data_IF_067174148981
#
_entry.id   IF_067174148981
#
_cell.length_a   1.000
_cell.length_b   1.000
_cell.length_c   1.000
_cell.angle_alpha   90.00
_cell.angle_beta   90.00
_cell.angle_gamma   90.00
#
_symmetry.space_group_name_H-M   'P 1'
#
loop_
_entity.id
_entity.type
_entity.pdbx_description
1 polymer ?
#
# COMPACT_ATOMS: atom_id res chain seq x y z
N UNK A 1 -0.31 6.07 -5.56
CA UNK A 1 -0.41 4.78 -6.38
C UNK A 1 0.82 3.63 -5.91
N UNK A 2 1.78 4.22 -6.32
CA UNK A 2 3.26 4.22 -6.21
C UNK A 2 2.75 2.60 -4.94
N UNK A 3 2.92 3.12 -3.94
CA UNK A 3 2.70 2.51 -2.51
C UNK A 3 1.68 1.62 -2.45
N UNK A 4 0.61 1.74 -3.42
CA UNK A 4 -0.53 0.42 -3.60
C UNK A 4 0.33 -0.67 -4.22
N UNK A 5 1.03 -0.37 -5.60
CA UNK A 5 1.72 -1.06 -6.18
C UNK A 5 2.20 -2.12 -5.38
N UNK A 6 3.20 -1.29 -4.61
CA UNK A 6 4.69 -2.29 -3.07
C UNK A 6 3.29 -3.05 -3.04
N UNK A 7 1.97 -2.86 -2.23
CA UNK A 7 1.75 -3.47 -1.49
C UNK A 7 1.39 -4.74 -1.57
N UNK A 8 0.52 -4.45 -3.22
CA UNK A 8 0.26 -5.20 -4.48
C UNK A 8 1.19 -6.98 -4.39
N UNK A 9 2.70 -6.05 -4.54
CA UNK A 9 3.91 -6.89 -4.66
C UNK A 9 4.50 -8.06 -3.08
N UNK A 10 3.30 -7.65 -2.06
CA UNK A 10 3.77 -8.33 -0.68
C UNK A 10 4.83 -7.48 -0.14
N UNK A 11 5.57 -6.18 -0.51
CA UNK A 11 6.06 -5.75 0.40
C UNK A 11 6.04 -5.33 1.88
N UNK A 12 6.96 -5.51 2.82
CA UNK A 12 6.61 -4.88 4.18
C UNK A 12 6.91 -3.40 4.26
N UNK A 13 5.95 -2.92 5.08
CA UNK A 13 6.54 -1.20 5.02
C UNK A 13 7.44 -0.82 5.43
N UNK A 14 9.00 -1.20 5.97
CA UNK A 14 10.41 -1.46 5.69
C UNK A 14 11.04 -1.33 4.22
N UNK A 15 10.24 -2.45 3.28
CA UNK A 15 10.73 -2.39 2.14
C UNK A 15 10.16 -1.29 1.80
N UNK A 16 9.02 -1.18 1.44
CA UNK A 16 8.70 0.54 0.78
C UNK A 16 9.55 1.85 1.34
N UNK A 17 9.86 1.78 2.08
CA UNK A 17 10.35 2.64 3.20
C UNK A 17 11.46 2.84 1.87
N UNK A 18 12.41 1.59 1.86
CA UNK A 18 13.63 1.57 1.63
C UNK A 18 13.78 1.92 -0.13
N UNK A 19 12.48 1.39 -0.36
CA UNK A 19 13.15 1.52 -2.12
C UNK A 19 12.31 2.75 -2.31
N UNK A 20 11.42 3.71 -1.45
CA UNK A 20 10.73 4.88 -1.84
C UNK A 20 11.33 6.58 -1.06
N UNK A 21 12.86 5.73 -0.59
CA UNK A 21 13.52 6.65 0.12
C UNK A 21 13.09 7.53 1.58
N UNK A 22 12.10 7.07 2.01
CA UNK A 22 10.97 7.36 3.17
C UNK A 22 11.01 6.97 4.44
N UNK A 23 10.72 7.16 5.39
CA UNK A 23 10.90 7.42 6.76
C UNK A 23 9.52 5.35 6.64
N UNK A 24 9.93 4.93 7.71
CA UNK A 24 8.86 3.46 7.88
C UNK A 24 7.85 4.20 8.46
N UNK A 25 7.32 5.90 9.36
CA UNK A 25 6.20 6.33 9.65
C UNK A 25 5.22 6.75 8.71
N UNK A 26 6.34 7.62 7.73
CA UNK A 26 5.82 8.10 6.90
C UNK A 26 4.77 6.83 5.86
N UNK A 27 5.45 6.11 5.30
CA UNK A 27 4.73 4.70 4.92
C UNK A 27 3.69 4.43 5.43
N UNK A 28 3.46 3.91 6.82
CA UNK A 28 2.67 3.84 7.53
C UNK A 28 1.39 4.47 7.50
N UNK A 29 1.94 6.32 7.53
CA UNK A 29 0.65 6.97 7.07
C UNK A 29 0.12 6.87 5.78
N UNK A 30 0.70 6.62 4.92
CA UNK A 30 1.08 6.71 3.31
C UNK A 30 -0.42 4.77 3.19
N UNK A 31 -0.25 4.21 3.83
CA UNK A 31 -1.27 2.88 4.02
C UNK A 31 -2.30 3.07 4.34
N UNK A 32 -2.08 3.41 5.46
CA UNK A 32 -3.73 3.96 6.66
C UNK A 32 -4.38 4.73 5.52
N UNK A 33 -3.86 6.02 4.83
CA UNK A 33 -4.98 6.86 3.42
C UNK A 33 -5.49 5.56 2.94
N UNK A 34 -4.72 5.14 2.18
CA UNK A 34 -4.69 3.96 1.18
C UNK A 34 -6.14 3.06 1.22
N UNK A 35 -5.88 2.76 2.66
CA UNK A 35 -6.67 1.32 3.38
C UNK A 35 -8.32 2.04 3.59
N UNK A 36 -7.95 3.79 4.32
CA UNK A 36 -9.01 4.10 4.25
C UNK A 36 -10.06 4.77 2.56
N UNK A 37 -9.47 5.41 1.80
CA UNK A 37 -9.61 5.72 0.87
C UNK A 37 -10.32 4.12 -0.25
N UNK A 38 -9.96 3.53 0.02
CA UNK A 38 -10.55 1.91 -0.64
C UNK A 38 -11.61 1.04 0.30
N UNK A 39 -11.99 1.52 1.33
CA UNK A 39 -12.67 1.11 2.97
C UNK A 39 -12.36 -0.51 2.43
N UNK A 40 -10.89 -0.74 3.01
CA UNK A 40 -10.13 -2.02 2.98
C UNK A 40 -9.95 -2.18 4.73
N UNK A 41 -10.05 -3.14 4.85
CA UNK A 41 -9.98 -3.46 6.25
C UNK A 41 -8.40 -4.25 6.61
N UNK A 42 -7.80 -4.51 5.27
CA UNK A 42 -6.23 -4.62 5.79
C UNK A 42 -5.69 -4.59 4.77
N UNK A 43 -4.46 -4.89 4.20
CA UNK A 43 -3.13 -4.95 3.14
C UNK A 43 -3.62 -6.01 2.07
N UNK A 44 -3.84 -6.93 2.15
CA UNK A 44 -4.34 -7.95 1.07
C UNK A 44 -5.73 -7.43 0.63
N UNK A 45 -6.35 -7.08 1.15
CA UNK A 45 -7.90 -6.33 0.59
C UNK A 45 -7.79 -5.36 0.34
N UNK A 46 -7.01 -4.40 0.29
CA UNK A 46 -6.73 -2.91 -0.65
C UNK A 46 -5.56 -3.98 -2.00
N UNK A 47 -5.32 -4.47 -1.88
CA UNK A 47 -4.37 -5.45 -3.16
C UNK A 47 -5.30 -5.78 -4.06
N UNK A 48 -6.19 -6.53 -3.26
CA UNK A 48 -7.04 -7.58 -3.95
C UNK A 48 -7.75 -6.12 -4.75
N UNK A 49 -8.59 -5.16 -4.15
CA UNK A 49 -9.08 -4.63 -4.49
C UNK A 49 -9.07 -3.67 -5.82
N UNK A 50 -7.38 -3.32 -6.03
CA UNK A 50 -6.37 -2.78 -7.16
C UNK A 50 -6.41 -3.73 -8.37
N UNK A 51 -6.27 -4.96 -7.75
CA UNK A 51 -6.40 -5.45 -8.74
C UNK A 51 -7.70 -5.91 -9.17
N UNK A 52 -8.82 -6.12 -9.29
CA UNK A 52 -9.96 -6.06 -9.55
C UNK A 52 -10.51 -4.80 -10.48
N UNK A 53 -10.03 -3.45 -9.92
CA UNK A 53 -10.21 -2.47 -10.74
C UNK A 53 -8.95 -2.83 -11.58
N UNK A 54 -8.31 -2.75 -11.63
CA UNK A 54 -7.23 -3.03 -12.86
C UNK A 54 -6.36 -1.86 -12.84
N UNK A 55 -6.16 -1.65 -11.88
CA UNK A 55 -5.12 -0.31 -11.36
C UNK A 55 -3.60 -1.13 -11.41
N UNK A 56 -3.78 -2.41 -11.56
CA UNK A 56 -2.08 -2.95 -11.06
C UNK A 56 -2.02 -3.79 -12.17
#
# INVERSE_FOLDING_TARGET
>A
LEVLLLIAQGKSNQEIADQLYLSNGTVRNYVTNILSKLDAGNRTEAANIAKESGWL
#
